data_IF_793874293945
#
_entry.id   IF_793874293945
#
_cell.length_a   1.000
_cell.length_b   1.000
_cell.length_c   1.000
_cell.angle_alpha   90.00
_cell.angle_beta   90.00
_cell.angle_gamma   90.00
#
_symmetry.space_group_name_H-M   'P 1'
#
loop_
_entity.id
_entity.type
_entity.pdbx_description
1 polymer ?
#
# COMPACT_ATOMS: atom_id res chain seq x y z
N UNK A 1 -38.18 -29.41 -58.69
CA UNK A 1 -38.34 -28.39 -57.99
C UNK A 1 -39.03 -27.34 -58.92
N UNK A 2 -39.82 -26.72 -58.99
CA UNK A 2 -40.68 -25.88 -59.53
C UNK A 2 -40.95 -24.41 -58.70
N UNK A 3 -40.03 -23.60 -58.87
CA UNK A 3 -39.44 -21.95 -58.53
C UNK A 3 -40.53 -21.38 -59.52
N UNK A 4 -41.73 -21.66 -59.77
CA UNK A 4 -42.36 -20.43 -60.58
C UNK A 4 -42.99 -19.21 -59.82
N UNK A 5 -42.27 -18.18 -60.51
CA UNK A 5 -42.47 -16.96 -59.96
C UNK A 5 -43.62 -16.39 -60.47
N UNK A 6 -44.67 -16.17 -60.02
CA UNK A 6 -45.88 -15.03 -60.48
C UNK A 6 -45.91 -13.83 -60.35
N UNK A 7 -45.79 -13.12 -60.99
CA UNK A 7 -45.66 -11.41 -61.23
C UNK A 7 -46.87 -10.77 -61.60
N UNK A 8 -47.47 -10.10 -60.92
CA UNK A 8 -48.53 -9.16 -60.82
C UNK A 8 -48.95 -7.81 -60.47
N UNK A 9 -48.42 -6.60 -61.07
CA UNK A 9 -48.87 -5.24 -61.30
C UNK A 9 -50.05 -4.65 -61.63
N UNK A 10 -50.67 -4.27 -60.24
CA UNK A 10 -51.80 -3.59 -60.49
C UNK A 10 -51.53 -2.20 -60.17
N UNK A 11 -52.28 -0.92 -61.10
CA UNK A 11 -51.88 0.40 -60.64
C UNK A 11 -52.22 0.81 -58.97
N UNK A 12 -53.28 0.90 -58.46
CA UNK A 12 -53.90 0.93 -57.12
C UNK A 12 -52.51 0.35 -56.15
N UNK A 13 -51.52 -0.62 -56.74
CA UNK A 13 -50.57 -1.45 -55.31
C UNK A 13 -49.70 0.12 -54.96
N UNK A 14 -49.08 0.99 -56.29
CA UNK A 14 -48.47 2.08 -55.85
C UNK A 14 -48.82 3.28 -55.30
N UNK A 15 -50.00 3.53 -55.35
CA UNK A 15 -50.96 4.52 -54.59
C UNK A 15 -50.94 3.60 -53.55
N UNK A 16 -51.67 2.36 -52.89
CA UNK A 16 -51.55 2.00 -51.35
C UNK A 16 -50.37 2.24 -50.81
N UNK A 17 -49.40 1.53 -51.66
CA UNK A 17 -47.84 1.69 -50.94
C UNK A 17 -47.26 3.22 -50.08
N UNK A 18 -47.69 4.39 -51.13
CA UNK A 18 -48.00 5.69 -51.36
C UNK A 18 -48.50 6.14 -50.33
N UNK A 19 -50.03 6.09 -49.94
CA UNK A 19 -50.38 5.89 -49.10
C UNK A 19 -49.97 5.10 -47.53
N UNK A 20 -49.60 4.02 -47.38
CA UNK A 20 -48.69 3.59 -46.65
C UNK A 20 -47.57 4.16 -45.73
N UNK A 21 -46.98 4.11 -46.85
CA UNK A 21 -45.82 5.62 -46.83
C UNK A 21 -45.77 6.70 -46.31
N UNK A 22 -46.52 7.26 -46.50
CA UNK A 22 -47.38 8.87 -46.42
C UNK A 22 -47.71 8.63 -44.33
N UNK A 23 -48.49 7.51 -44.97
CA UNK A 23 -48.79 7.88 -42.82
C UNK A 23 -47.82 7.05 -41.72
N UNK A 24 -46.52 6.22 -42.51
CA UNK A 24 -45.88 5.64 -41.68
C UNK A 24 -44.66 7.20 -41.42
N UNK A 25 -44.45 8.27 -42.77
CA UNK A 25 -43.79 9.39 -42.38
C UNK A 25 -44.45 10.08 -41.16
N UNK A 26 -45.85 10.02 -41.45
CA UNK A 26 -46.55 10.87 -40.40
C UNK A 26 -46.59 10.50 -39.17
N UNK A 27 -46.27 9.21 -38.94
CA UNK A 27 -46.10 8.50 -37.48
C UNK A 27 -44.61 9.06 -37.02
N UNK A 28 -43.81 8.46 -38.00
CA UNK A 28 -42.56 9.51 -37.52
C UNK A 28 -42.64 10.74 -37.20
N UNK A 29 -42.42 11.50 -38.15
CA UNK A 29 -43.01 13.10 -37.46
C UNK A 29 -43.41 12.94 -35.79
N UNK A 30 -44.61 12.64 -35.81
CA UNK A 30 -45.32 12.76 -34.23
C UNK A 30 -44.33 12.21 -33.48
N UNK A 31 -43.81 10.78 -33.61
CA UNK A 31 -42.64 10.68 -32.36
C UNK A 31 -41.34 11.21 -32.48
N UNK A 32 -40.85 11.85 -33.48
CA UNK A 32 -39.88 13.11 -33.52
C UNK A 32 -40.22 14.10 -32.77
N UNK A 33 -41.20 14.56 -33.19
CA UNK A 33 -41.58 15.91 -31.99
C UNK A 33 -41.85 15.66 -30.88
N UNK A 34 -42.41 14.47 -30.43
CA UNK A 34 -42.52 14.45 -29.02
C UNK A 34 -41.01 13.83 -28.24
N UNK A 35 -39.98 13.25 -28.98
CA UNK A 35 -38.83 12.96 -28.53
C UNK A 35 -37.84 14.22 -28.38
N UNK A 36 -38.48 15.22 -29.43
CA UNK A 36 -37.61 16.61 -29.83
C UNK A 36 -37.56 17.18 -28.29
N UNK A 37 -39.27 17.63 -28.01
CA UNK A 37 -39.81 17.97 -26.79
C UNK A 37 -39.17 17.90 -25.21
N UNK A 38 -39.23 15.89 -25.32
CA UNK A 38 -38.87 15.66 -24.40
C UNK A 38 -36.96 15.83 -23.87
N UNK A 39 -36.54 15.82 -25.19
CA UNK A 39 -34.48 16.26 -25.29
C UNK A 39 -34.77 17.69 -24.58
N UNK A 40 -35.81 18.39 -25.81
CA UNK A 40 -35.89 19.90 -24.90
C UNK A 40 -35.94 20.37 -23.54
N UNK A 41 -37.04 19.56 -23.08
CA UNK A 41 -37.57 19.48 -21.18
C UNK A 41 -36.05 19.22 -20.42
N UNK A 42 -35.29 17.91 -20.80
CA UNK A 42 -34.09 17.34 -20.34
C UNK A 42 -32.99 18.03 -20.31
N UNK A 43 -32.97 19.12 -21.67
CA UNK A 43 -31.53 19.98 -21.78
C UNK A 43 -31.94 21.33 -20.92
N UNK A 44 -33.27 21.75 -21.08
CA UNK A 44 -33.85 22.43 -19.74
C UNK A 44 -33.61 22.37 -18.53
N UNK A 45 -33.96 21.28 -18.15
CA UNK A 45 -33.20 20.80 -16.69
C UNK A 45 -31.80 21.02 -16.27
N UNK A 46 -31.41 19.95 -17.53
CA UNK A 46 -29.71 19.97 -17.35
C UNK A 46 -29.29 21.03 -16.86
N UNK A 47 -29.47 22.15 -18.02
CA UNK A 47 -29.54 23.41 -18.31
C UNK A 47 -29.82 24.37 -16.09
N UNK A 48 -30.66 24.02 -15.93
CA UNK A 48 -31.22 24.64 -14.43
C UNK A 48 -29.92 24.15 -13.42
N UNK A 49 -29.07 25.40 -12.85
CA UNK A 49 -28.44 25.23 -12.43
C UNK A 49 -26.65 25.54 -12.72
N UNK A 50 -26.75 24.94 -14.10
CA UNK A 50 -25.70 24.92 -14.89
C UNK A 50 -25.26 26.34 -15.88
N UNK A 51 -26.03 27.21 -15.63
CA UNK A 51 -25.85 28.35 -16.08
C UNK A 51 -24.91 29.27 -15.75
N UNK A 52 -24.30 29.38 -17.46
CA UNK A 52 -23.09 29.86 -17.79
C UNK A 52 -23.22 31.13 -17.77
N UNK A 53 -22.66 31.78 -16.12
CA UNK A 53 -22.50 33.33 -15.90
C UNK A 53 -21.70 34.23 -16.91
N UNK A 54 -22.53 35.31 -16.88
CA UNK A 54 -21.97 36.00 -18.38
C UNK A 54 -20.57 36.48 -17.78
N UNK A 55 -19.95 36.66 -16.12
CA UNK A 55 -18.98 36.52 -16.29
C UNK A 55 -18.09 35.19 -16.01
N UNK A 56 -18.39 34.53 -16.44
CA UNK A 56 -17.41 33.01 -16.45
C UNK A 56 -16.90 32.11 -15.25
N UNK A 57 -17.86 32.81 -14.16
CA UNK A 57 -17.49 32.04 -12.88
C UNK A 57 -17.09 30.53 -12.67
N UNK A 58 -17.82 30.18 -13.63
CA UNK A 58 -18.30 28.70 -13.39
C UNK A 58 -17.24 27.99 -14.03
N UNK A 59 -16.62 28.72 -15.42
CA UNK A 59 -14.98 28.34 -16.13
C UNK A 59 -14.42 28.74 -15.26
N UNK A 60 -13.95 29.19 -14.67
CA UNK A 60 -12.90 30.10 -13.62
C UNK A 60 -13.15 28.98 -12.35
N UNK A 61 -14.09 28.24 -11.99
CA UNK A 61 -13.96 27.51 -10.78
C UNK A 61 -13.95 26.26 -11.29
N UNK A 62 -14.44 25.50 -12.21
CA UNK A 62 -13.82 24.58 -12.94
C UNK A 62 -12.24 24.51 -13.53
N UNK A 63 -11.52 25.41 -14.03
CA UNK A 63 -10.02 25.44 -14.08
C UNK A 63 -9.20 25.28 -12.61
N UNK A 64 -10.15 26.11 -11.55
CA UNK A 64 -9.27 26.33 -10.29
C UNK A 64 -9.34 24.58 -9.94
N UNK A 65 -10.77 23.99 -10.16
CA UNK A 65 -10.64 23.02 -9.21
C UNK A 65 -9.89 21.97 -10.11
N UNK A 66 -9.82 21.71 -11.44
CA UNK A 66 -8.62 21.15 -12.49
C UNK A 66 -7.30 21.23 -11.63
N UNK A 67 -7.08 22.76 -11.33
CA UNK A 67 -5.64 22.85 -10.81
C UNK A 67 -5.25 22.45 -9.39
N UNK A 68 -6.10 22.79 -8.44
CA UNK A 68 -5.94 22.27 -6.88
C UNK A 68 -6.29 20.43 -6.80
N UNK A 69 -6.78 19.93 -7.98
CA UNK A 69 -6.45 18.40 -8.09
C UNK A 69 -5.00 17.95 -8.42
N UNK A 70 -4.39 18.68 -9.29
CA UNK A 70 -2.72 18.15 -10.34
C UNK A 70 -2.23 18.59 -8.43
N UNK A 71 -2.43 19.44 -8.00
CA UNK A 71 -1.68 20.16 -6.87
C UNK A 71 -1.76 18.87 -5.55
N UNK A 72 -3.04 18.72 -5.65
CA UNK A 72 -3.21 17.37 -4.72
C UNK A 72 -2.23 15.69 -4.98
N UNK A 73 -2.82 15.92 -6.14
CA UNK A 73 -1.70 14.57 -6.83
C UNK A 73 -0.19 14.70 -6.69
N UNK A 74 0.40 16.02 -6.82
CA UNK A 74 1.29 15.75 -6.78
C UNK A 74 2.30 15.64 -5.26
N UNK A 75 1.46 16.57 -4.44
CA UNK A 75 1.55 16.32 -3.10
C UNK A 75 1.28 15.11 -2.21
N UNK A 76 0.28 14.26 -2.85
CA UNK A 76 0.33 13.19 -2.74
C UNK A 76 1.40 12.20 -3.05
N UNK A 77 1.90 12.21 -3.93
CA UNK A 77 2.78 11.44 -4.62
C UNK A 77 4.44 11.96 -3.91
N UNK A 78 4.53 13.56 -3.55
CA UNK A 78 5.37 13.62 -2.59
C UNK A 78 5.36 12.57 -1.08
N UNK A 79 4.27 12.64 -0.50
CA UNK A 79 3.76 12.34 0.91
C UNK A 79 4.15 10.96 0.30
N UNK A 80 3.71 10.45 -0.68
CA UNK A 80 4.10 8.94 -0.94
C UNK A 80 5.52 8.31 -0.75
N UNK A 81 6.24 9.05 -1.38
CA UNK A 81 7.62 8.77 -1.19
C UNK A 81 8.28 9.60 0.43
N UNK A 82 7.53 10.10 0.87
CA UNK A 82 8.24 10.82 2.58
C UNK A 82 7.83 9.38 3.53
N UNK A 83 6.59 8.65 3.17
CA UNK A 83 6.10 8.07 4.21
C UNK A 83 6.83 6.60 4.17
N UNK A 84 8.28 6.32 3.33
CA UNK A 84 8.65 5.60 3.29
C UNK A 84 10.05 5.72 4.57
N UNK A 85 9.80 6.92 5.07
CA UNK A 85 10.82 7.79 6.32
C UNK A 85 9.48 7.91 6.99
N UNK A 86 8.97 7.03 7.79
CA UNK A 86 8.36 7.16 9.00
C UNK A 86 9.42 7.70 9.99
N UNK A 87 9.44 8.45 10.56
CA UNK A 87 9.87 9.34 11.79
C UNK A 87 9.77 8.03 13.06
N UNK A 88 9.05 7.99 13.01
CA UNK A 88 8.21 7.03 14.14
C UNK A 88 8.75 5.64 13.82
N UNK A 89 8.38 4.95 12.57
CA UNK A 89 9.07 3.44 12.36
C UNK A 89 10.65 3.95 12.46
N UNK A 90 10.83 4.76 12.22
CA UNK A 90 13.05 4.77 12.47
C UNK A 90 13.46 4.56 14.14
N UNK A 91 12.24 5.47 15.02
CA UNK A 91 12.41 5.39 16.52
C UNK A 91 12.30 4.07 16.69
N UNK A 92 11.15 3.33 16.61
CA UNK A 92 11.39 1.78 16.86
C UNK A 92 12.34 1.40 16.55
N UNK A 93 12.76 1.42 15.34
CA UNK A 93 13.76 0.43 14.62
C UNK A 93 15.41 0.86 15.56
N UNK A 94 15.28 2.21 15.90
CA UNK A 94 16.38 2.50 16.83
C UNK A 94 16.37 1.77 18.01
N UNK A 95 15.11 1.72 18.82
CA UNK A 95 15.57 1.27 20.37
C UNK A 95 15.33 -0.31 20.07
N UNK A 96 15.19 -0.76 19.05
CA UNK A 96 15.02 -2.24 19.00
C UNK A 96 16.45 -2.72 18.38
N UNK A 97 17.08 -1.88 17.80
CA UNK A 97 18.91 -2.22 17.72
C UNK A 97 19.49 -1.97 18.68
N UNK A 98 19.19 -0.78 19.67
CA UNK A 98 19.48 -0.60 20.94
C UNK A 98 19.43 -1.40 21.85
N UNK A 99 18.34 -2.48 21.74
CA UNK A 99 18.11 -3.42 22.55
C UNK A 99 19.06 -4.63 21.80
N UNK A 100 18.87 -5.05 20.80
CA UNK A 100 19.69 -5.91 19.91
C UNK A 100 21.43 -5.67 20.61
N UNK A 101 21.86 -4.15 20.53
CA UNK A 101 23.17 -4.27 20.47
C UNK A 101 23.52 -4.18 22.05
N UNK A 102 22.82 -4.25 23.39
CA UNK A 102 23.09 -4.23 24.62
C UNK A 102 23.22 -5.91 24.83
N UNK A 103 22.01 -6.54 24.17
CA UNK A 103 21.55 -8.00 24.26
C UNK A 103 23.22 -8.57 23.86
N UNK A 104 23.85 -8.09 22.41
CA UNK A 104 24.94 -8.82 21.80
C UNK A 104 26.05 -8.43 22.93
N UNK A 105 26.40 -7.58 23.16
CA UNK A 105 27.50 -7.29 24.35
C UNK A 105 27.20 -7.92 25.64
N UNK A 106 26.06 -7.94 26.33
CA UNK A 106 26.13 -9.26 27.06
C UNK A 106 26.04 -10.23 26.72
N UNK A 107 25.84 -10.74 25.67
CA UNK A 107 26.01 -12.21 25.29
C UNK A 107 27.57 -12.34 24.88
N UNK A 108 28.24 -11.09 24.80
CA UNK A 108 29.87 -11.37 24.56
C UNK A 108 30.53 -11.06 25.72
N UNK A 109 30.18 -10.59 26.80
CA UNK A 109 30.87 -10.17 28.34
C UNK A 109 30.78 -11.72 28.88
N UNK A 110 29.45 -12.96 28.66
CA UNK A 110 29.15 -13.79 28.68
C UNK A 110 30.19 -14.88 28.26
N UNK A 111 30.75 -14.88 26.91
CA UNK A 111 31.47 -15.19 26.14
C UNK A 111 32.68 -15.59 26.64
N UNK A 112 33.53 -14.32 27.29
CA UNK A 112 34.14 -13.83 27.56
C UNK A 112 34.59 -14.28 29.28
N UNK A 113 33.63 -14.23 29.78
CA UNK A 113 33.53 -15.07 31.50
C UNK A 113 33.61 -16.16 31.46
N UNK A 114 33.11 -16.67 30.26
CA UNK A 114 33.20 -18.54 30.41
C UNK A 114 35.08 -18.90 30.28
N UNK A 115 35.49 -17.72 28.82
CA UNK A 115 37.13 -18.19 28.75
C UNK A 115 37.73 -17.98 29.78
N UNK A 116 37.25 -16.60 30.64
CA UNK A 116 38.53 -16.71 31.64
C UNK A 116 38.58 -17.90 32.41
N UNK A 117 37.16 -18.53 33.07
CA UNK A 117 37.01 -19.48 33.73
C UNK A 117 37.61 -20.59 33.22
N UNK A 118 37.83 -21.10 32.39
CA UNK A 118 38.27 -21.74 31.46
C UNK A 118 39.71 -21.74 31.89
N UNK A 119 40.27 -20.83 31.13
CA UNK A 119 41.81 -20.39 31.71
C UNK A 119 42.26 -20.75 32.57
N UNK A 120 41.42 -19.68 33.73
CA UNK A 120 42.03 -19.90 35.35
C UNK A 120 41.87 -20.46 36.26
N UNK A 121 40.28 -21.07 36.15
CA UNK A 121 39.65 -22.11 36.77
C UNK A 121 40.25 -23.82 36.17
N UNK A 122 39.95 -24.12 34.85
CA UNK A 122 39.93 -25.70 34.54
C UNK A 122 41.56 -25.40 33.96
N UNK A 123 42.77 -24.71 33.68
CA UNK A 123 43.84 -24.57 33.43
C UNK A 123 44.00 -24.82 31.63
N UNK A 124 43.29 -24.34 30.82
CA UNK A 124 43.33 -24.95 29.66
C UNK A 124 44.17 -23.27 28.93
N UNK A 125 44.70 -23.94 27.91
CA UNK A 125 45.45 -22.85 27.19
C UNK A 125 44.81 -22.31 26.38
N UNK A 126 44.84 -20.91 26.38
CA UNK A 126 43.92 -19.60 26.04
C UNK A 126 43.85 -19.95 24.07
N UNK A 127 44.65 -20.71 23.36
CA UNK A 127 44.64 -21.10 22.19
C UNK A 127 43.45 -21.95 21.83
N UNK A 128 43.68 -23.02 22.78
CA UNK A 128 42.43 -24.37 22.88
C UNK A 128 40.65 -23.51 23.20
N UNK A 129 41.05 -22.67 24.36
CA UNK A 129 39.65 -22.29 24.67
C UNK A 129 38.91 -21.05 23.54
N UNK A 130 39.56 -20.87 22.93
CA UNK A 130 39.35 -20.02 21.90
C UNK A 130 38.73 -20.27 20.78
N UNK A 131 39.62 -22.02 20.50
CA UNK A 131 39.02 -22.49 19.55
C UNK A 131 37.58 -23.41 19.67
N UNK A 132 37.37 -23.74 20.96
CA UNK A 132 36.10 -24.40 21.71
C UNK A 132 34.83 -23.25 21.64
N UNK A 133 34.82 -21.85 21.74
CA UNK A 133 34.34 -21.28 21.96
C UNK A 133 34.15 -20.39 20.56
N UNK A 134 34.95 -21.06 19.99
CA UNK A 134 34.89 -19.97 18.37
C UNK A 134 35.11 -18.72 18.28
N UNK A 135 36.26 -18.16 19.26
CA UNK A 135 36.48 -16.78 19.14
C UNK A 135 37.43 -16.25 18.08
N UNK A 136 37.13 -15.72 17.17
CA UNK A 136 38.44 -15.34 15.57
C UNK A 136 38.91 -14.07 16.45
N UNK A 137 39.86 -13.80 15.62
CA UNK A 137 40.58 -12.32 15.75
C UNK A 137 39.55 -11.48 15.57
N UNK A 138 38.36 -11.35 14.96
CA UNK A 138 37.92 -9.63 14.78
C UNK A 138 36.50 -10.49 15.51
N UNK A 139 36.34 -11.28 16.93
CA UNK A 139 35.33 -11.30 17.44
C UNK A 139 35.32 -10.11 18.60
N UNK A 140 35.15 -8.76 18.30
CA UNK A 140 35.36 -7.93 19.25
C UNK A 140 34.20 -7.12 19.67
N UNK A 141 34.12 -6.62 21.01
CA UNK A 141 33.23 -5.60 21.66
C UNK A 141 34.11 -4.29 20.97
N UNK A 142 33.40 -3.65 19.82
CA UNK A 142 33.91 -2.34 19.49
C UNK A 142 32.40 -1.30 19.66
N UNK A 143 32.43 -0.83 21.21
CA UNK A 143 31.74 0.17 21.65
C UNK A 143 33.06 1.35 21.19
N UNK A 144 33.02 2.51 20.18
CA UNK A 144 33.45 3.46 20.90
C UNK A 144 33.39 3.52 22.16
N UNK A 145 34.57 4.63 22.84
CA UNK A 145 34.37 5.19 23.89
C UNK A 145 33.34 5.86 24.90
N UNK A 146 33.40 4.92 25.99
CA UNK A 146 33.83 5.14 27.46
C UNK A 146 34.27 4.30 28.20
N UNK A 147 35.58 4.61 28.98
CA UNK A 147 36.19 3.58 30.02
C UNK A 147 35.30 3.13 30.63
N UNK A 148 34.95 2.20 31.16
CA UNK A 148 34.35 1.54 31.95
C UNK A 148 35.96 0.49 32.80
N UNK A 149 35.94 1.09 33.60
CA UNK A 149 36.63 0.39 34.31
C UNK A 149 36.30 -0.94 34.92
N UNK A 150 37.38 -2.05 35.10
CA UNK A 150 36.42 -3.72 35.43
C UNK A 150 36.43 -3.58 36.81
N UNK A 151 35.34 -2.82 37.03
CA UNK A 151 34.51 -2.89 38.58
C UNK A 151 33.93 -4.11 38.70
N UNK A 152 34.53 -5.37 39.48
CA UNK A 152 34.09 -6.36 39.63
C UNK A 152 32.81 -6.34 40.65
N UNK A 153 31.31 -5.70 40.28
CA UNK A 153 30.10 -5.85 40.65
C UNK A 153 29.51 -7.49 40.36
N UNK A 154 30.10 -8.46 41.13
CA UNK A 154 29.13 -9.78 41.07
C UNK A 154 28.02 -9.60 41.33
N UNK A 155 26.66 -9.60 40.35
CA UNK A 155 25.57 -9.56 40.18
C UNK A 155 25.11 -11.13 40.63
N UNK A 156 25.20 -11.43 41.45
CA UNK A 156 24.40 -12.77 41.91
C UNK A 156 22.85 -12.09 42.01
N UNK A 157 22.52 -12.09 40.89
CA UNK A 157 20.90 -12.53 40.39
C UNK A 157 21.27 -14.16 40.08
N UNK A 158 20.65 -14.64 41.39
CA UNK A 158 20.14 -15.78 41.16
C UNK A 158 19.25 -16.36 39.95
N UNK A 159 19.74 -17.26 38.66
CA UNK A 159 19.05 -17.84 37.97
C UNK A 159 17.61 -18.41 38.78
N UNK A 160 16.58 -17.73 39.32
CA UNK A 160 15.15 -18.07 38.93
C UNK A 160 14.78 -18.30 37.76
N UNK A 161 15.11 -20.02 37.23
CA UNK A 161 14.25 -20.82 36.04
C UNK A 161 12.96 -20.54 36.79
N UNK A 162 11.90 -20.07 36.10
CA UNK A 162 10.34 -20.05 36.13
C UNK A 162 10.12 -21.31 36.63
N UNK A 163 9.40 -22.14 37.32
CA UNK A 163 9.21 -23.30 37.13
C UNK A 163 7.93 -23.59 35.67
N UNK A 164 7.36 -22.86 35.27
CA UNK A 164 6.49 -23.05 34.52
C UNK A 164 6.29 -22.85 33.03
N UNK A 165 7.88 -22.55 32.69
CA UNK A 165 7.98 -22.95 31.10
C UNK A 165 7.75 -24.20 30.70
N UNK A 166 6.30 -24.59 29.78
CA UNK A 166 5.80 -26.09 29.64
C UNK A 166 6.54 -26.05 28.43
N UNK A 167 7.32 -25.60 27.55
CA UNK A 167 8.00 -25.90 26.33
C UNK A 167 8.52 -27.01 26.28
N UNK A 168 9.03 -27.71 27.43
CA UNK A 168 10.00 -28.72 26.96
C UNK A 168 8.99 -30.35 27.54
N UNK A 169 7.66 -30.29 27.75
CA UNK A 169 7.08 -31.80 27.75
C UNK A 169 6.82 -32.72 27.00
N UNK A 170 7.36 -31.86 25.16
CA UNK A 170 7.01 -32.67 23.90
C UNK A 170 8.41 -32.63 23.34
N UNK A 171 9.02 -33.49 23.92
CA UNK A 171 9.80 -34.36 22.76
C UNK A 171 10.38 -35.81 23.83
N UNK A 172 9.65 -37.03 22.93
CA UNK A 172 10.11 -37.99 23.60
C UNK A 172 11.37 -38.48 23.50
#
# INVERSE_FOLDING_TARGET
MSTFAYRRSFPAKKDRQNQLAHEETLRKIEKLKTDLQEAEAKLADAKRGREDDEEGTRARKMQRRAELKKEIETANAELSKLKQNDPQAIADLEKELKLVKEAADRWTDNIFSCKDYLVKKRGMMKKEANKYLGITDNFDCKLGGVGFGFGAKRLTSTLRLDPDDKALKNLR
#
